data_IF_221710987123
#
_entry.id   IF_221710987123
#
_cell.length_a   1.000
_cell.length_b   1.000
_cell.length_c   1.000
_cell.angle_alpha   90.00
_cell.angle_beta   90.00
_cell.angle_gamma   90.00
#
_symmetry.space_group_name_H-M   'P 1'
#
loop_
_entity.id
_entity.type
_entity.pdbx_description
1 polymer ?
#
# COMPACT_ATOMS: atom_id res chain seq x y z
N UNK A 1 -65.17 -5.02 -24.60
CA UNK A 1 -63.95 -6.11 -24.97
C UNK A 1 -62.39 -4.95 -25.03
N UNK A 2 -62.35 -3.81 -23.91
CA UNK A 2 -61.70 -2.95 -24.25
C UNK A 2 -60.80 -2.45 -22.99
N UNK A 3 -61.41 -3.27 -21.58
CA UNK A 3 -61.11 -3.18 -20.17
C UNK A 3 -60.10 -4.32 -19.76
N UNK A 4 -59.37 -5.28 -21.06
CA UNK A 4 -58.75 -6.09 -20.08
C UNK A 4 -57.57 -5.61 -20.46
N UNK A 5 -57.07 -5.23 -21.71
CA UNK A 5 -55.72 -5.23 -22.29
C UNK A 5 -55.17 -4.04 -21.13
N UNK A 6 -55.81 -3.25 -20.25
CA UNK A 6 -54.92 -1.63 -19.34
C UNK A 6 -54.25 -2.53 -18.34
N UNK A 7 -54.35 -3.75 -17.98
CA UNK A 7 -54.04 -4.36 -16.56
C UNK A 7 -52.51 -5.19 -16.67
N UNK A 8 -52.41 -5.24 -18.01
CA UNK A 8 -51.36 -6.73 -18.15
C UNK A 8 -50.10 -5.27 -18.29
N UNK A 9 -50.49 -4.04 -18.38
CA UNK A 9 -48.90 -3.26 -19.20
C UNK A 9 -48.74 -2.80 -17.86
N UNK A 10 -49.01 -2.82 -16.40
CA UNK A 10 -48.87 -2.54 -15.37
C UNK A 10 -47.36 -3.87 -14.61
N UNK A 11 -47.51 -5.02 -15.59
CA UNK A 11 -46.54 -5.79 -14.83
C UNK A 11 -45.50 -6.14 -14.94
N UNK A 12 -44.70 -5.01 -16.59
CA UNK A 12 -43.79 -4.84 -16.46
C UNK A 12 -43.37 -4.24 -15.27
N UNK A 13 -42.68 -4.83 -14.24
CA UNK A 13 -42.22 -4.43 -12.96
C UNK A 13 -40.97 -3.50 -13.21
N UNK A 14 -40.80 -2.16 -12.79
CA UNK A 14 -39.72 -1.42 -12.32
C UNK A 14 -38.96 -2.84 -11.79
N UNK A 15 -37.91 -3.40 -12.34
CA UNK A 15 -36.28 -3.94 -11.85
C UNK A 15 -36.13 -2.66 -11.23
N UNK A 16 -36.45 -2.30 -10.07
CA UNK A 16 -35.28 -1.09 -9.58
C UNK A 16 -34.15 -1.51 -8.99
N UNK A 17 -33.07 -1.86 -9.71
CA UNK A 17 -32.18 -2.24 -9.42
C UNK A 17 -31.71 -1.43 -8.21
N UNK A 18 -31.85 -1.56 -6.56
CA UNK A 18 -30.87 -1.37 -5.86
C UNK A 18 -29.45 -1.60 -6.26
N UNK A 19 -28.96 -0.37 -6.96
CA UNK A 19 -27.08 -0.64 -6.72
C UNK A 19 -26.67 -0.89 -4.96
N UNK A 20 -26.56 -2.66 -4.79
CA UNK A 20 -26.25 -2.86 -3.75
C UNK A 20 -24.62 -3.21 -4.10
N UNK A 21 -23.38 -2.57 -3.51
CA UNK A 21 -22.43 -3.05 -3.46
C UNK A 21 -22.41 -4.58 -3.66
N UNK A 22 -21.64 -5.47 -4.76
CA UNK A 22 -21.24 -6.70 -5.11
C UNK A 22 -19.87 -6.72 -4.30
N UNK A 23 -19.55 -7.22 -3.33
CA UNK A 23 -18.45 -7.31 -3.51
C UNK A 23 -17.81 -8.37 -4.57
N UNK A 24 -16.50 -7.87 -5.19
CA UNK A 24 -15.88 -9.07 -6.15
C UNK A 24 -15.33 -9.80 -5.78
N UNK A 25 -14.21 -9.86 -4.86
CA UNK A 25 -13.41 -10.06 -4.35
C UNK A 25 -12.88 -9.99 -2.66
N UNK A 26 -12.81 -10.21 -1.75
CA UNK A 26 -11.71 -10.83 -0.99
C UNK A 26 -10.62 -11.29 -0.63
N UNK A 27 -9.47 -10.70 -0.31
CA UNK A 27 -8.44 -11.74 -0.02
C UNK A 27 -8.00 -11.04 1.14
N UNK A 28 -7.65 -12.15 2.20
CA UNK A 28 -7.26 -11.82 3.76
C UNK A 28 -5.99 -11.67 3.79
N UNK A 29 -4.79 -10.86 4.11
CA UNK A 29 -3.50 -11.02 4.33
C UNK A 29 -2.89 -11.58 6.14
N UNK A 30 -2.57 -12.29 6.40
CA UNK A 30 -2.51 -12.95 7.80
C UNK A 30 -1.04 -12.40 8.37
N UNK A 31 -0.03 -12.04 7.45
CA UNK A 31 1.52 -11.75 7.94
C UNK A 31 1.49 -12.95 7.84
N UNK A 32 3.79 -12.77 8.20
CA UNK A 32 4.24 -14.49 8.36
C UNK A 32 3.96 -14.79 10.08
N UNK A 33 3.20 -13.92 10.90
CA UNK A 33 2.86 -14.39 12.23
C UNK A 33 1.32 -14.43 12.29
N UNK A 34 0.71 -14.81 13.59
CA UNK A 34 -0.68 -14.15 13.85
C UNK A 34 -0.61 -13.05 14.93
N UNK A 35 0.44 -12.24 14.61
CA UNK A 35 0.84 -10.88 15.48
C UNK A 35 -0.58 -9.73 14.34
N UNK A 36 -0.28 -8.49 15.16
CA UNK A 36 -0.62 -7.77 14.50
C UNK A 36 -0.44 -6.96 13.50
N UNK A 37 -1.72 -7.08 12.49
CA UNK A 37 -1.05 -6.31 10.86
C UNK A 37 -1.83 -5.19 10.84
N UNK A 38 -1.69 -3.64 10.51
CA UNK A 38 -2.03 -2.62 10.30
C UNK A 38 -1.54 -2.28 9.02
N UNK A 39 -2.75 -1.81 7.91
CA UNK A 39 -2.97 -1.23 6.82
C UNK A 39 -2.66 0.48 7.34
N UNK A 40 -1.24 1.08 6.85
CA UNK A 40 -1.29 2.60 6.54
C UNK A 40 -1.58 3.22 5.49
N UNK A 41 -1.24 3.06 4.46
CA UNK A 41 -1.65 3.27 3.17
C UNK A 41 -2.12 2.48 2.08
N UNK A 42 -3.11 2.74 1.15
CA UNK A 42 -3.02 2.03 -0.18
C UNK A 42 -3.13 2.66 -1.31
N UNK A 43 -3.03 2.48 -2.48
CA UNK A 43 -2.99 3.15 -3.79
C UNK A 43 -3.25 2.24 -4.68
N UNK A 44 -3.81 3.20 -5.99
CA UNK A 44 -3.54 1.88 -7.26
C UNK A 44 -2.80 2.48 -8.02
N UNK A 45 -1.97 1.91 -8.75
CA UNK A 45 -1.19 2.06 -9.93
C UNK A 45 -1.99 2.25 -11.56
N UNK A 46 -1.29 2.50 -12.41
CA UNK A 46 -1.65 3.28 -13.71
C UNK A 46 -2.57 1.73 -14.34
N UNK A 47 -2.30 0.28 -14.40
CA UNK A 47 -2.38 -0.89 -14.29
C UNK A 47 -3.87 -1.42 -13.71
N UNK A 48 -4.15 -0.63 -12.69
CA UNK A 48 -5.37 -0.81 -11.80
C UNK A 48 -5.22 -1.66 -10.74
N UNK A 49 -3.45 -1.94 -10.82
CA UNK A 49 -2.92 -2.56 -9.41
C UNK A 49 -3.40 -2.12 -8.17
N UNK A 50 -4.00 -2.86 -7.36
CA UNK A 50 -4.00 -2.38 -5.83
C UNK A 50 -2.52 -2.20 -5.10
N UNK A 51 -2.01 -1.75 -4.35
CA UNK A 51 -0.86 -1.44 -3.11
C UNK A 51 -1.39 -0.99 -2.31
N UNK A 52 -0.91 -1.90 -1.19
CA UNK A 52 -1.55 -1.84 0.28
C UNK A 52 0.50 -1.95 0.95
N UNK A 53 0.33 -0.70 1.58
CA UNK A 53 1.49 -0.85 2.76
C UNK A 53 1.84 -0.51 3.90
N UNK A 54 1.52 -0.81 4.92
CA UNK A 54 1.33 -0.80 6.43
C UNK A 54 2.66 -1.88 7.28
N UNK A 55 1.92 -2.03 8.55
CA UNK A 55 2.77 -2.62 9.54
C UNK A 55 2.48 -3.89 9.70
N UNK A 56 3.26 -5.04 9.96
CA UNK A 56 3.20 -6.60 10.09
C UNK A 56 3.73 -7.14 11.54
N UNK A 57 3.30 -7.22 12.56
CA UNK A 57 4.09 -8.05 13.27
C UNK A 57 4.37 -9.22 13.38
N UNK A 58 5.72 -9.60 13.30
CA UNK A 58 6.26 -10.82 13.64
C UNK A 58 6.72 -10.59 15.24
N UNK A 59 7.99 -11.22 15.17
CA UNK A 59 8.34 -10.78 16.59
C UNK A 59 8.35 -8.99 17.16
N UNK A 60 8.87 -8.16 15.95
CA UNK A 60 8.80 -6.54 16.34
C UNK A 60 7.90 -6.57 15.11
N UNK A 61 7.75 -5.43 14.97
CA UNK A 61 6.75 -4.68 13.26
C UNK A 61 7.88 -4.29 12.31
N UNK A 62 7.01 -4.86 11.33
CA UNK A 62 8.16 -4.81 10.29
C UNK A 62 7.13 -4.08 9.13
N UNK A 63 7.98 -3.00 8.28
CA UNK A 63 7.17 -2.53 7.31
C UNK A 63 6.56 -3.57 6.53
N UNK A 64 5.61 -3.75 5.78
CA UNK A 64 4.73 -4.98 4.80
C UNK A 64 4.32 -3.60 3.68
N UNK A 65 4.81 -4.39 2.30
CA UNK A 65 4.14 -3.82 1.08
C UNK A 65 3.64 -5.30 0.16
N UNK A 66 2.21 -4.88 -0.03
CA UNK A 66 1.76 -6.29 -1.04
C UNK A 66 0.82 -5.16 -2.20
N UNK A 67 1.37 -5.78 -3.39
CA UNK A 67 0.33 -5.51 -4.66
C UNK A 67 -0.20 -6.63 -4.97
N UNK A 68 -1.51 -6.23 -5.37
CA UNK A 68 -2.33 -7.07 -6.42
C UNK A 68 -2.88 -6.55 -7.59
N UNK A 69 -3.10 -7.68 -7.92
CA UNK A 69 -3.91 -7.22 -9.48
C UNK A 69 -5.48 -6.93 -9.17
N UNK A 70 -6.37 -6.59 -10.53
CA UNK A 70 -7.19 -6.19 -10.18
C UNK A 70 -7.83 -7.10 -9.79
N UNK A 71 -7.93 -7.88 -10.10
CA UNK A 71 -8.84 -9.42 -9.83
C UNK A 71 -8.60 -10.14 -8.23
N UNK A 72 -7.50 -8.99 -7.60
CA UNK A 72 -7.30 -9.44 -5.93
C UNK A 72 -6.17 -10.54 -6.32
N UNK A 73 -5.84 -11.17 -6.55
CA UNK A 73 -4.96 -12.20 -6.72
C UNK A 73 -3.55 -11.67 -5.94
N UNK A 74 -2.63 -11.50 -5.34
CA UNK A 74 -1.43 -10.96 -4.63
C UNK A 74 -0.29 -11.28 -5.88
N UNK A 75 0.14 -10.02 -6.75
CA UNK A 75 1.51 -9.88 -7.51
C UNK A 75 2.45 -10.26 -6.53
N UNK A 76 2.69 -9.42 -5.63
CA UNK A 76 3.95 -9.96 -5.15
C UNK A 76 3.59 -9.33 -3.69
N UNK A 77 4.58 -9.47 -2.69
CA UNK A 77 4.67 -9.71 -0.96
C UNK A 77 6.06 -8.77 -0.98
N UNK A 78 6.54 -8.09 -0.29
CA UNK A 78 7.36 -7.70 0.40
C UNK A 78 7.34 -7.24 1.89
N UNK A 79 8.45 -7.37 3.16
CA UNK A 79 8.87 -6.88 4.11
C UNK A 79 9.98 -6.66 4.59
N UNK A 80 9.92 -5.38 4.89
CA UNK A 80 11.61 -5.26 5.16
C UNK A 80 11.67 -5.06 7.07
N UNK A 81 12.27 -5.60 7.22
CA UNK A 81 13.03 -5.56 8.85
C UNK A 81 14.54 -5.27 8.47
N UNK A 82 14.34 -4.18 9.29
CA UNK A 82 16.04 -3.18 9.27
C UNK A 82 16.57 -3.94 9.53
N UNK A 83 18.00 -3.08 9.44
CA UNK A 83 18.95 -3.72 10.28
C UNK A 83 19.35 -4.08 11.74
N UNK A 84 18.42 -3.46 12.78
CA UNK A 84 18.16 -3.33 13.88
C UNK A 84 17.19 -4.55 14.53
N UNK A 85 17.20 -5.29 15.38
CA UNK A 85 16.07 -6.35 15.59
C UNK A 85 14.88 -5.79 16.79
N UNK A 86 14.45 -4.60 16.21
CA UNK A 86 13.25 -4.37 17.02
C UNK A 86 12.68 -3.40 16.13
N UNK A 87 11.69 -2.96 16.35
CA UNK A 87 10.07 -2.24 15.33
C UNK A 87 11.09 -1.27 14.30
N UNK A 88 10.10 -1.54 13.30
CA UNK A 88 10.05 -0.50 11.44
C UNK A 88 8.22 -0.08 11.81
N UNK A 89 8.58 0.95 11.93
CA UNK A 89 7.09 1.41 11.51
C UNK A 89 6.71 2.29 10.28
N UNK A 90 6.30 1.84 9.14
CA UNK A 90 5.79 2.15 7.69
C UNK A 90 5.15 3.95 7.98
N UNK A 91 5.33 4.73 7.36
CA UNK A 91 4.47 6.09 7.37
C UNK A 91 3.95 6.76 6.16
N UNK A 92 4.56 6.95 5.31
CA UNK A 92 4.25 6.95 3.91
C UNK A 92 4.60 5.88 3.03
N UNK A 93 4.09 5.92 1.41
CA UNK A 93 4.00 5.37 0.51
C UNK A 93 3.34 6.10 -0.71
N UNK A 94 4.41 6.35 -1.86
CA UNK A 94 3.72 6.65 -3.27
C UNK A 94 3.76 5.84 -4.41
N UNK A 95 3.53 5.90 -5.48
CA UNK A 95 3.88 5.30 -6.88
C UNK A 95 4.49 5.87 -8.16
N UNK A 96 5.25 5.77 -8.60
CA UNK A 96 5.33 6.38 -9.66
C UNK A 96 4.90 6.40 -10.63
N UNK A 97 4.98 6.80 -11.89
CA UNK A 97 4.02 6.56 -13.08
C UNK A 97 4.63 5.34 -13.87
N UNK A 98 5.47 4.22 -13.68
CA UNK A 98 5.69 3.42 -13.89
C UNK A 98 5.19 2.46 -12.56
N UNK A 99 4.25 2.49 -11.75
CA UNK A 99 4.04 1.88 -10.51
C UNK A 99 4.91 0.86 -9.77
N UNK A 100 6.27 1.87 -9.49
CA UNK A 100 7.40 1.34 -8.62
C UNK A 100 6.20 1.75 -7.58
N UNK A 101 6.86 1.25 -6.13
CA UNK A 101 6.65 1.46 -4.64
C UNK A 101 7.67 2.29 -3.99
N UNK A 102 7.70 3.23 -3.34
CA UNK A 102 8.31 4.29 -2.69
C UNK A 102 7.41 3.96 -1.43
N UNK A 103 8.24 3.18 -0.69
CA UNK A 103 7.57 3.82 1.06
C UNK A 103 8.85 4.33 1.96
N UNK A 104 8.43 5.17 2.87
CA UNK A 104 8.91 5.57 3.81
C UNK A 104 8.66 5.00 5.49
N UNK A 105 9.25 5.23 6.71
CA UNK A 105 8.93 4.84 7.84
C UNK A 105 10.15 5.13 8.71
N UNK A 106 9.98 5.29 9.88
CA UNK A 106 11.57 4.82 11.12
C UNK A 106 11.62 3.45 10.96
N UNK A 107 12.93 3.57 11.35
CA UNK A 107 13.50 1.81 11.46
C UNK A 107 14.67 1.45 12.38
N UNK A 108 14.64 1.20 13.26
CA UNK A 108 15.62 0.49 14.18
C UNK A 108 16.62 0.24 13.53
N UNK A 109 17.87 0.90 14.29
CA UNK A 109 19.23 0.97 13.85
C UNK A 109 20.24 -0.22 14.68
N UNK A 110 21.35 -0.42 14.03
CA UNK A 110 21.84 -1.93 14.41
C UNK A 110 22.39 -0.82 16.07
N UNK A 111 23.63 0.29 15.72
CA UNK A 111 23.93 0.90 16.74
C UNK A 111 23.57 2.24 17.03
N UNK A 112 22.04 2.38 16.39
CA UNK A 112 21.56 3.78 16.52
C UNK A 112 19.82 3.46 16.77
N UNK A 113 19.07 4.74 17.30
CA UNK A 113 17.71 4.58 17.40
C UNK A 113 17.14 3.99 16.60
N UNK A 114 15.63 5.12 15.94
CA UNK A 114 15.09 5.22 15.04
C UNK A 114 15.63 5.72 14.17
N UNK A 115 16.15 5.02 12.76
CA UNK A 115 16.09 5.96 11.33
C UNK A 115 15.44 5.91 10.92
N UNK A 116 15.57 7.12 9.73
CA UNK A 116 14.93 7.56 8.61
C UNK A 116 15.19 6.25 7.11
N UNK A 117 14.37 5.10 7.58
CA UNK A 117 14.13 4.31 5.87
C UNK A 117 14.00 4.68 4.95
N UNK A 118 13.83 4.76 3.86
CA UNK A 118 12.70 4.49 2.50
C UNK A 118 13.66 3.59 1.50
N UNK A 119 12.21 2.92 0.65
CA UNK A 119 12.65 2.15 0.06
C UNK A 119 11.83 1.84 -1.04
N UNK A 120 12.53 1.70 -1.93
CA UNK A 120 11.83 1.70 -3.40
C UNK A 120 11.79 0.12 -4.07
N UNK A 121 10.79 0.07 -4.27
CA UNK A 121 10.24 -1.54 -5.03
C UNK A 121 9.87 -1.40 -6.51
N UNK A 122 10.40 -2.43 -7.11
CA UNK A 122 10.13 -2.71 -8.56
C UNK A 122 8.96 -2.77 -8.77
N UNK A 123 8.22 -2.22 -9.77
CA UNK A 123 7.00 -2.85 -9.74
C UNK A 123 6.01 -4.14 -10.30
N UNK A 124 6.87 -4.79 -11.37
CA UNK A 124 6.92 -5.77 -11.82
C UNK A 124 6.79 -7.22 -10.84
N UNK A 125 7.96 -7.09 -10.35
CA UNK A 125 8.15 -8.76 -8.95
C UNK A 125 8.48 -8.00 -7.63
N UNK A 126 8.60 -6.51 -7.16
CA UNK A 126 8.50 -6.39 -5.90
C UNK A 126 10.40 -6.33 -5.26
N UNK A 127 10.79 -6.11 -6.59
CA UNK A 127 12.45 -6.30 -5.89
C UNK A 127 12.68 -5.24 -5.88
N UNK A 128 13.67 -5.25 -4.73
CA UNK A 128 14.22 -3.91 -3.94
C UNK A 128 15.07 -3.45 -5.04
N UNK A 129 15.26 -2.22 -5.16
CA UNK A 129 15.71 -1.59 -6.48
C UNK A 129 17.12 -0.99 -5.43
N UNK A 130 16.48 -0.43 -4.29
CA UNK A 130 17.16 0.42 -3.13
C UNK A 130 16.71 0.66 -1.98
N UNK A 131 17.42 0.59 -0.83
CA UNK A 131 16.82 1.30 0.45
C UNK A 131 17.97 2.38 0.70
N UNK A 132 17.49 3.38 1.34
CA UNK A 132 18.00 4.35 1.42
C UNK A 132 17.54 4.93 3.11
N UNK A 133 18.29 5.10 4.35
CA UNK A 133 19.15 5.02 5.20
C UNK A 133 19.30 6.43 5.66
N UNK A 134 18.45 7.33 6.42
CA UNK A 134 19.67 8.54 7.04
C UNK A 134 19.05 8.65 8.66
N UNK A 135 19.92 8.96 9.09
CA UNK A 135 20.53 9.05 10.81
C UNK A 135 21.50 10.65 10.59
N UNK A 136 20.73 11.30 11.61
CA UNK A 136 21.02 12.83 12.29
C UNK A 136 22.76 12.56 13.07
N UNK A 137 23.07 13.48 13.08
CA UNK A 137 24.60 13.43 13.63
C UNK A 137 24.78 12.90 14.94
N UNK A 138 23.54 13.09 15.44
CA UNK A 138 23.21 12.47 16.86
C UNK A 138 23.00 11.21 17.73
N UNK A 139 22.67 10.23 16.60
CA UNK A 139 22.19 8.86 16.33
C UNK A 139 20.59 8.86 17.39
N UNK A 140 19.73 10.05 16.95
CA UNK A 140 18.81 10.00 18.18
C UNK A 140 17.51 9.44 16.81
N UNK A 141 16.05 9.68 17.43
CA UNK A 141 15.59 8.86 16.37
C UNK A 141 15.28 9.63 16.19
N UNK A 142 14.88 9.79 14.16
CA UNK A 142 14.36 10.48 13.47
C UNK A 142 13.22 9.65 12.80
N UNK A 143 11.70 10.70 12.53
CA UNK A 143 10.98 10.10 12.41
C UNK A 143 10.19 10.90 11.18
N UNK A 144 10.19 10.16 10.35
CA UNK A 144 9.62 11.04 8.62
C UNK A 144 8.20 10.96 8.75
N UNK A 145 7.70 12.00 8.45
CA UNK A 145 5.57 11.84 8.77
C UNK A 145 4.87 11.53 7.23
N UNK A 146 6.00 11.53 6.13
CA UNK A 146 4.68 11.52 5.13
C UNK A 146 6.00 11.48 4.20
N UNK A 147 5.86 11.62 2.69
CA UNK A 147 6.59 11.22 1.17
C UNK A 147 5.54 12.08 0.34
N UNK A 148 6.15 12.78 -0.89
CA UNK A 148 5.06 12.91 -2.09
C UNK A 148 6.27 12.88 -3.41
N UNK A 149 6.40 12.45 -4.48
CA UNK A 149 6.66 12.66 -5.43
C UNK A 149 6.79 13.93 -5.89
N UNK A 150 7.85 14.59 -6.65
CA UNK A 150 7.67 15.87 -7.54
C UNK A 150 7.71 15.30 -8.71
N UNK A 151 6.21 15.43 -9.59
CA UNK A 151 5.90 15.39 -10.73
C UNK A 151 6.36 16.15 -11.58
N UNK A 152 7.07 16.95 -11.26
CA UNK A 152 7.81 17.96 -12.42
C UNK A 152 9.61 17.68 -12.68
N UNK A 153 10.00 16.93 -12.22
CA UNK A 153 11.29 15.91 -12.41
C UNK A 153 12.44 17.38 -12.88
N UNK A 154 12.35 18.77 -11.94
CA UNK A 154 12.94 19.68 -12.12
C UNK A 154 14.20 19.51 -11.33
N UNK A 155 14.96 18.70 -12.35
CA UNK A 155 16.66 18.34 -12.08
C UNK A 155 17.11 19.45 -12.48
N UNK A 156 17.05 20.58 -11.77
CA UNK A 156 18.37 21.79 -11.67
C UNK A 156 19.28 21.28 -10.87
N UNK A 157 20.18 20.81 -11.28
CA UNK A 157 21.27 20.25 -10.71
C UNK A 157 22.43 20.76 -10.20
N UNK A 158 22.31 22.17 -9.11
CA UNK A 158 23.54 22.47 -8.68
C UNK A 158 23.92 22.96 -6.95
N UNK A 159 24.40 21.96 -6.60
CA UNK A 159 25.54 22.18 -5.56
C UNK A 159 26.60 21.51 -5.67
#
# INVERSE_FOLDING_TARGET
MKAILSIILILMALNITKSQVSQEWVVEYTGATTGSNKPIKSAIDCNGNFVVAGNSQAINYDFVVIKYSPSGSIIWSKRYDGPGTNNDYLTGMVLDDSGNVYVCGKSWGVTTRYDWATIKYAAEDGREMWVRRFNWRTNLSDEPFGMCLDIDKKTTSRY
#
